data_IF_881499022094
#
_entry.id   IF_881499022094
#
_cell.length_a   1.000
_cell.length_b   1.000
_cell.length_c   1.000
_cell.angle_alpha   90.00
_cell.angle_beta   90.00
_cell.angle_gamma   90.00
#
_symmetry.space_group_name_H-M   'P 1'
#
loop_
_entity.id
_entity.type
_entity.pdbx_description
1 polymer ?
#
# COMPACT_ATOMS: atom_id res chain seq x y z
N UNK A 1 -8.57 -10.85 -1.17
CA UNK A 1 -8.52 -9.48 -0.31
C UNK A 1 -6.94 -9.26 -0.38
N UNK A 2 -6.80 -7.64 -0.85
CA UNK A 2 -5.30 -7.66 -0.91
C UNK A 2 -4.98 -6.59 -0.12
N UNK A 3 -3.73 -6.80 0.67
CA UNK A 3 -3.42 -6.19 1.73
C UNK A 3 -2.37 -5.17 1.84
N UNK A 4 -1.83 -4.31 1.58
CA UNK A 4 -0.56 -3.50 1.57
C UNK A 4 0.00 -3.22 2.77
N UNK A 5 1.35 -3.25 2.76
CA UNK A 5 1.90 -2.99 4.32
C UNK A 5 3.04 -2.22 4.16
N UNK A 6 2.82 -1.09 4.53
CA UNK A 6 4.62 -0.29 4.25
C UNK A 6 4.70 -0.62 5.77
N UNK A 7 6.48 -0.25 5.43
CA UNK A 7 7.64 -1.09 6.52
C UNK A 7 8.34 1.04 6.47
N UNK A 8 8.25 1.20 8.23
CA UNK A 8 8.85 2.06 7.89
C UNK A 8 10.47 2.03 8.94
N UNK A 9 11.26 2.66 7.86
CA UNK A 9 12.31 2.11 9.00
C UNK A 9 13.03 2.86 9.68
N UNK A 10 12.42 3.70 10.71
CA UNK A 10 12.61 4.52 11.63
C UNK A 10 12.08 4.03 12.98
N UNK A 11 12.52 3.02 13.29
CA UNK A 11 11.95 2.59 14.99
C UNK A 11 10.82 3.03 15.62
N UNK A 12 9.69 3.64 14.73
CA UNK A 12 8.31 3.81 15.07
C UNK A 12 7.52 2.28 14.44
N UNK A 13 6.99 1.78 15.40
CA UNK A 13 6.63 -0.02 15.08
C UNK A 13 4.82 0.28 15.00
N UNK A 14 4.93 1.85 13.94
CA UNK A 14 3.36 1.76 13.05
C UNK A 14 3.76 1.52 11.89
N UNK A 15 3.42 0.49 11.29
CA UNK A 15 3.15 -0.52 10.40
C UNK A 15 1.96 0.00 9.91
N UNK A 16 2.07 0.82 8.89
CA UNK A 16 0.39 1.10 8.43
C UNK A 16 0.13 0.43 7.13
N UNK A 17 -1.20 -0.55 7.07
CA UNK A 17 -1.95 -1.49 6.71
C UNK A 17 -2.93 -0.97 6.01
N UNK A 18 -3.34 -1.39 4.67
CA UNK A 18 -4.06 -0.92 4.21
C UNK A 18 -5.15 -2.25 3.75
N UNK A 19 -5.91 -1.74 3.24
CA UNK A 19 -7.17 -3.25 2.53
C UNK A 19 -7.13 -2.27 1.21
N UNK A 20 -6.86 -3.16 -0.07
CA UNK A 20 -7.62 -2.67 -1.13
C UNK A 20 -8.35 -3.88 -1.93
N UNK A 21 -9.09 -2.90 -2.66
CA UNK A 21 -10.22 -3.41 -3.65
C UNK A 21 -9.14 -3.68 -4.68
N UNK A 22 -9.10 -2.84 -5.30
CA UNK A 22 -8.05 -3.15 -6.82
C UNK A 22 -6.78 -2.18 -6.65
N UNK A 23 -5.77 -2.67 -7.63
CA UNK A 23 -4.92 -1.56 -7.67
C UNK A 23 -4.46 -1.30 -9.23
N UNK A 24 -4.48 0.28 -8.52
CA UNK A 24 -4.16 1.21 -9.95
C UNK A 24 -3.19 1.21 -10.47
N UNK A 25 -2.45 1.70 -9.59
CA UNK A 25 -1.05 1.84 -9.75
C UNK A 25 -0.17 1.02 -9.30
N UNK A 26 1.35 0.21 -9.84
CA UNK A 26 1.58 -0.62 -8.50
C UNK A 26 3.88 -0.36 -9.36
N UNK A 27 4.16 0.88 -8.75
CA UNK A 27 5.54 1.11 -9.11
C UNK A 27 6.04 1.55 -7.95
N UNK A 28 7.56 1.24 -8.49
CA UNK A 28 8.72 1.75 -7.13
C UNK A 28 8.39 3.14 -6.52
N UNK A 29 8.21 4.18 -7.05
CA UNK A 29 8.07 5.11 -6.66
C UNK A 29 6.60 5.84 -6.70
N UNK A 30 4.98 4.83 -7.08
CA UNK A 30 4.08 5.26 -7.28
C UNK A 30 3.56 4.08 -6.58
N UNK A 31 2.53 4.53 -6.15
CA UNK A 31 1.60 3.09 -5.49
C UNK A 31 -0.01 3.97 -5.64
N UNK A 32 -0.79 3.30 -6.43
CA UNK A 32 -2.18 4.04 -6.23
C UNK A 32 -3.31 2.75 -6.01
N UNK A 33 -4.67 2.77 -5.32
CA UNK A 33 -4.93 1.83 -5.17
C UNK A 33 -6.61 2.36 -4.75
N UNK A 34 -7.32 1.30 -4.85
CA UNK A 34 -9.11 1.59 -4.50
C UNK A 34 -8.92 0.85 -3.19
N UNK A 35 -9.47 1.36 -2.03
CA UNK A 35 -9.45 0.63 -0.83
C UNK A 35 -11.40 0.26 -0.59
N UNK A 36 -11.47 -0.56 0.34
CA UNK A 36 -12.61 -1.16 0.56
C UNK A 36 -14.25 -0.31 0.53
N UNK A 37 -13.72 1.09 1.11
CA UNK A 37 -14.41 2.31 0.66
C UNK A 37 -15.03 2.72 -0.61
N UNK A 38 -14.14 2.40 -1.26
CA UNK A 38 -14.22 2.99 -2.52
C UNK A 38 -13.58 4.00 -3.04
N UNK A 39 -12.71 4.56 -1.69
CA UNK A 39 -11.54 5.44 -2.14
C UNK A 39 -10.53 5.22 -2.69
N UNK A 40 -9.92 6.55 -3.41
CA UNK A 40 -8.80 6.15 -4.39
C UNK A 40 -7.53 6.65 -2.99
N UNK A 41 -6.24 5.90 -3.11
CA UNK A 41 -5.24 6.27 -2.01
C UNK A 41 -4.43 6.51 -3.20
N UNK A 42 -3.53 6.97 -3.33
CA UNK A 42 -2.37 7.33 -4.27
C UNK A 42 -1.30 8.07 -3.03
N UNK A 43 0.00 7.01 -3.17
CA UNK A 43 1.18 7.30 -2.65
C UNK A 43 2.39 7.61 -3.81
N UNK A 44 3.42 8.45 -3.30
CA UNK A 44 4.32 8.82 -4.25
C UNK A 44 5.51 9.42 -3.59
N UNK A 45 6.87 8.89 -4.21
CA UNK A 45 7.64 9.05 -3.08
C UNK A 45 9.68 9.22 -4.22
N UNK A 46 9.99 10.31 -3.74
CA UNK A 46 10.91 10.41 -5.05
C UNK A 46 12.02 9.40 -4.73
N UNK A 47 12.00 9.15 -3.45
CA UNK A 47 13.48 8.03 -3.04
C UNK A 47 12.52 6.47 -3.41
N UNK A 48 11.68 6.41 -3.30
CA UNK A 48 11.27 5.35 -3.32
C UNK A 48 10.19 4.61 -1.83
N UNK A 49 8.74 3.74 -2.24
CA UNK A 49 8.11 3.42 -1.17
C UNK A 49 8.84 1.99 -0.72
N UNK A 50 8.63 1.57 0.43
CA UNK A 50 9.01 0.34 1.08
C UNK A 50 7.45 -0.17 1.51
N UNK A 51 7.05 -1.41 0.53
CA UNK A 51 5.41 -1.92 0.50
C UNK A 51 5.73 -3.24 0.13
N UNK A 52 4.31 -3.88 0.69
CA UNK A 52 4.37 -5.26 0.67
C UNK A 52 3.01 -5.27 0.03
N UNK A 53 2.58 -6.03 -0.84
CA UNK A 53 1.35 -6.13 -1.38
C UNK A 53 1.13 -7.86 -1.26
N UNK A 54 0.10 -8.21 -0.56
CA UNK A 54 -0.29 -9.55 -0.48
C UNK A 54 -1.65 -10.26 -0.84
N UNK A 55 -1.96 -10.56 -1.32
CA UNK A 55 -3.22 -11.05 -1.71
C UNK A 55 -3.70 -12.28 -1.28
N UNK A 56 -4.82 -12.13 -0.09
CA UNK A 56 -5.06 -13.56 0.29
C UNK A 56 -6.56 -14.12 -0.10
N UNK A 57 -6.08 -15.01 -0.76
CA UNK A 57 -8.08 -15.96 -0.81
C UNK A 57 -8.70 -15.74 0.12
N UNK A 58 -10.17 -15.47 0.48
CA UNK A 58 -11.31 -16.00 1.61
C UNK A 58 -11.57 -17.23 0.78
#
# INVERSE_FOLDING_TARGET
>A
RITVSFDTEYGNNDDKHYIAKKILIQKEKHLKFRDEDNRVVEFRSSSGLNYIIEDYES
#
